data_IF_367478608744
#
_entry.id   IF_367478608744
#
_cell.length_a   1.000
_cell.length_b   1.000
_cell.length_c   1.000
_cell.angle_alpha   90.00
_cell.angle_beta   90.00
_cell.angle_gamma   90.00
#
_symmetry.space_group_name_H-M   'P 1'
#
loop_
_entity.id
_entity.type
_entity.pdbx_description
1 polymer ?
#
# COMPACT_ATOMS: atom_id res chain seq x y z
N UNK A 1 15.10 -4.01 -57.22
CA UNK A 1 14.57 -2.86 -57.61
C UNK A 1 14.96 -3.16 -59.17
N UNK A 2 13.78 -2.68 -60.59
CA UNK A 2 14.30 -2.80 -61.26
C UNK A 2 14.14 -1.05 -61.97
N UNK A 3 14.26 -0.58 -63.01
CA UNK A 3 14.18 1.01 -63.75
C UNK A 3 13.08 1.17 -63.36
N UNK A 4 12.24 1.25 -63.37
CA UNK A 4 10.71 1.44 -63.61
C UNK A 4 10.57 2.10 -62.40
N UNK A 5 10.47 0.75 -61.48
CA UNK A 5 10.11 0.61 -60.03
C UNK A 5 10.79 1.60 -59.17
N UNK A 6 12.42 2.29 -59.48
CA UNK A 6 13.06 2.78 -59.21
C UNK A 6 12.52 4.31 -59.17
N UNK A 7 12.14 4.20 -60.77
CA UNK A 7 11.62 5.85 -61.22
C UNK A 7 10.85 5.99 -59.98
N UNK A 8 9.32 5.69 -60.63
CA UNK A 8 8.37 5.35 -59.52
C UNK A 8 8.05 6.35 -58.28
N UNK A 9 9.32 5.40 -57.28
CA UNK A 9 9.66 5.95 -56.00
C UNK A 9 10.47 7.71 -56.02
N UNK A 10 11.75 7.77 -57.31
CA UNK A 10 12.15 8.96 -57.25
C UNK A 10 11.33 9.90 -57.77
N UNK A 11 10.63 9.92 -58.02
CA UNK A 11 9.25 10.97 -58.88
C UNK A 11 9.06 11.78 -57.81
N UNK A 12 9.07 10.81 -56.70
CA UNK A 12 8.44 11.81 -55.31
C UNK A 12 9.76 12.13 -54.57
N UNK A 13 10.80 12.09 -54.54
CA UNK A 13 12.45 12.36 -53.82
C UNK A 13 12.82 13.81 -53.97
N UNK A 14 12.66 14.57 -53.62
CA UNK A 14 12.69 16.17 -53.41
C UNK A 14 14.54 16.56 -52.95
N UNK A 15 15.43 15.61 -53.15
CA UNK A 15 16.86 15.91 -53.40
C UNK A 15 17.00 16.35 -51.70
N UNK A 16 17.94 17.31 -51.40
CA UNK A 16 18.04 17.21 -49.82
C UNK A 16 17.63 17.16 -48.81
N UNK A 17 16.03 17.38 -48.69
CA UNK A 17 14.95 17.17 -48.05
C UNK A 17 14.90 15.84 -47.66
N UNK A 18 14.75 14.66 -48.21
CA UNK A 18 14.70 13.19 -48.55
C UNK A 18 15.89 12.43 -48.37
N UNK A 19 16.89 12.96 -48.41
CA UNK A 19 18.55 12.28 -48.35
C UNK A 19 18.66 11.37 -47.26
N UNK A 20 17.70 11.90 -46.06
CA UNK A 20 18.10 11.05 -44.69
C UNK A 20 16.77 9.57 -44.77
N UNK A 21 15.95 9.51 -45.98
CA UNK A 21 14.73 9.45 -45.58
C UNK A 21 15.14 7.65 -46.14
N UNK A 22 14.57 6.67 -45.40
CA UNK A 22 14.94 5.21 -46.30
C UNK A 22 14.76 4.99 -46.91
N UNK A 23 13.00 5.32 -47.23
CA UNK A 23 12.54 5.05 -48.47
C UNK A 23 12.98 5.43 -49.83
N UNK A 24 13.88 6.01 -50.19
CA UNK A 24 14.70 6.56 -51.55
C UNK A 24 16.16 5.84 -51.33
N UNK A 25 16.37 5.53 -50.70
CA UNK A 25 18.13 4.66 -50.64
C UNK A 25 18.33 3.84 -51.39
N UNK A 26 17.38 2.44 -51.69
CA UNK A 26 17.55 1.36 -52.46
C UNK A 26 17.47 1.99 -54.00
N UNK A 27 16.40 2.98 -54.02
CA UNK A 27 16.16 3.69 -55.23
C UNK A 27 17.55 4.27 -55.78
N UNK A 28 17.82 5.05 -55.55
CA UNK A 28 18.88 6.24 -55.62
C UNK A 28 20.35 5.11 -55.96
N UNK A 29 20.63 4.14 -54.73
CA UNK A 29 21.46 3.15 -55.13
C UNK A 29 21.37 2.83 -56.56
N UNK A 30 20.56 2.40 -56.94
CA UNK A 30 20.20 1.68 -58.38
C UNK A 30 20.46 2.90 -59.40
N UNK A 31 19.69 3.88 -59.06
CA UNK A 31 20.03 4.98 -60.16
C UNK A 31 21.51 5.41 -60.62
N UNK A 32 22.38 5.24 -59.23
CA UNK A 32 23.82 5.59 -59.29
C UNK A 32 24.72 4.22 -60.15
N UNK A 33 23.37 2.93 -60.52
CA UNK A 33 24.10 2.67 -61.32
C UNK A 33 23.67 2.22 -62.95
N UNK A 34 22.85 3.15 -62.92
CA UNK A 34 22.03 3.15 -64.09
C UNK A 34 22.42 5.19 -64.35
N UNK A 35 22.77 4.78 -65.39
CA UNK A 35 23.52 6.10 -66.05
C UNK A 35 21.98 7.06 -66.49
N UNK A 36 21.17 6.13 -67.19
CA UNK A 36 19.93 7.25 -67.75
C UNK A 36 18.95 7.71 -66.58
N UNK A 37 18.91 6.70 -65.70
CA UNK A 37 17.76 6.88 -64.54
C UNK A 37 18.88 8.09 -63.92
N UNK A 38 19.96 8.22 -63.45
CA UNK A 38 20.88 9.08 -63.13
C UNK A 38 20.18 10.40 -63.26
N UNK A 39 20.42 10.41 -64.68
CA UNK A 39 20.57 11.64 -65.76
C UNK A 39 19.34 12.29 -65.37
N UNK A 40 18.21 11.39 -65.11
CA UNK A 40 16.86 11.73 -64.93
C UNK A 40 16.81 12.22 -63.66
N UNK A 41 17.03 11.32 -62.67
CA UNK A 41 16.68 12.31 -61.31
C UNK A 41 18.05 13.77 -60.98
N UNK A 42 18.99 14.01 -61.98
CA UNK A 42 19.93 14.85 -62.24
C UNK A 42 18.55 15.85 -62.40
N UNK A 43 17.98 16.14 -63.67
CA UNK A 43 16.73 17.01 -64.47
C UNK A 43 15.64 17.43 -63.58
N UNK A 44 15.34 16.27 -63.01
CA UNK A 44 13.76 16.18 -62.24
C UNK A 44 14.60 17.42 -60.47
N UNK A 45 15.63 17.50 -59.90
CA UNK A 45 16.04 18.25 -58.82
C UNK A 45 16.40 19.45 -59.43
N UNK A 46 16.89 19.66 -60.86
CA UNK A 46 17.04 20.97 -60.90
C UNK A 46 15.78 21.54 -61.39
N UNK A 47 14.69 20.94 -61.92
CA UNK A 47 13.49 21.57 -61.74
C UNK A 47 12.84 21.62 -60.27
N UNK A 48 12.77 20.88 -59.76
CA UNK A 48 12.22 21.13 -58.06
C UNK A 48 13.12 22.09 -57.80
N UNK A 49 13.98 22.27 -57.49
CA UNK A 49 15.10 23.56 -56.97
C UNK A 49 15.04 24.84 -58.06
N UNK A 50 14.43 24.85 -58.98
CA UNK A 50 13.65 25.98 -59.64
C UNK A 50 12.47 26.54 -58.81
N UNK A 51 11.46 25.82 -59.28
CA UNK A 51 10.20 25.81 -58.37
C UNK A 51 10.76 26.15 -56.84
N UNK A 52 11.51 25.99 -56.02
CA UNK A 52 11.34 25.99 -54.64
C UNK A 52 11.93 27.05 -54.21
N UNK A 53 12.76 27.69 -55.11
CA UNK A 53 13.45 29.55 -55.30
C UNK A 53 12.71 30.13 -55.35
N UNK A 54 11.71 30.52 -56.40
CA UNK A 54 10.25 30.66 -56.70
C UNK A 54 9.34 30.68 -55.55
N UNK A 55 9.01 29.77 -55.15
CA UNK A 55 8.23 29.44 -53.77
C UNK A 55 9.11 30.17 -52.71
N UNK A 56 10.07 30.46 -52.58
CA UNK A 56 10.67 31.17 -51.48
C UNK A 56 10.64 32.34 -51.46
N UNK A 57 10.91 32.90 -53.14
CA UNK A 57 11.01 34.63 -53.26
C UNK A 57 9.18 35.28 -52.99
N UNK A 58 8.35 34.43 -52.00
CA UNK A 58 7.06 34.41 -51.72
C UNK A 58 7.09 35.10 -50.42
N UNK A 59 7.20 36.18 -49.84
CA UNK A 59 6.55 36.27 -48.69
C UNK A 59 5.12 35.90 -47.80
N UNK A 60 5.43 35.04 -46.69
CA UNK A 60 4.24 34.10 -46.35
C UNK A 60 3.47 35.27 -45.30
N UNK A 61 2.15 35.45 -45.53
CA UNK A 61 1.35 36.43 -44.49
C UNK A 61 1.57 35.75 -43.49
N UNK A 62 1.76 36.96 -42.40
CA UNK A 62 1.80 37.13 -40.91
C UNK A 62 1.18 36.70 -40.07
N UNK A 63 -0.35 36.00 -40.98
CA UNK A 63 -1.31 35.54 -40.31
C UNK A 63 -1.82 34.05 -40.80
N UNK A 64 -0.61 33.46 -41.65
CA UNK A 64 -0.56 32.11 -42.21
C UNK A 64 -0.78 31.23 -41.42
N UNK A 65 0.08 31.22 -40.46
CA UNK A 65 0.43 29.70 -39.79
C UNK A 65 -0.95 29.87 -38.37
N UNK A 66 -1.83 30.98 -38.24
CA UNK A 66 -2.78 31.02 -37.27
C UNK A 66 -4.44 30.60 -38.37
N UNK A 67 -4.32 30.52 -39.59
CA UNK A 67 -5.54 30.65 -40.52
C UNK A 67 -5.14 28.97 -40.35
N UNK A 68 -4.01 28.46 -40.86
CA UNK A 68 -3.50 26.61 -40.86
C UNK A 68 -3.94 25.89 -39.75
N UNK A 69 -3.55 26.48 -38.58
CA UNK A 69 -4.29 26.22 -36.85
C UNK A 69 -5.35 25.60 -36.51
N UNK A 70 -6.42 26.50 -37.42
CA UNK A 70 -7.78 27.12 -36.60
C UNK A 70 -7.80 26.16 -37.79
N UNK A 71 -7.91 26.15 -39.07
CA UNK A 71 -8.81 25.44 -40.03
C UNK A 71 -8.57 23.86 -40.03
N UNK A 72 -7.29 23.32 -39.41
CA UNK A 72 -6.90 21.83 -39.06
C UNK A 72 -6.80 21.78 -37.45
N UNK A 73 -7.81 21.46 -36.76
CA UNK A 73 -7.77 20.26 -35.55
C UNK A 73 -7.22 19.40 -35.49
N UNK A 74 -5.74 19.64 -35.12
CA UNK A 74 -5.00 18.33 -34.85
C UNK A 74 -5.78 17.34 -34.10
N UNK A 75 -6.12 16.23 -34.82
CA UNK A 75 -7.24 15.12 -33.87
C UNK A 75 -5.93 14.68 -32.69
N UNK A 76 -6.23 15.13 -31.81
CA UNK A 76 -5.62 14.65 -30.03
C UNK A 76 -6.22 13.54 -30.38
N UNK A 77 -6.49 12.31 -30.68
CA UNK A 77 -6.76 10.64 -30.95
C UNK A 77 -5.73 10.45 -29.36
N UNK A 78 -6.97 10.85 -28.71
CA UNK A 78 -7.30 10.56 -26.99
C UNK A 78 -7.33 9.03 -26.86
N UNK A 79 -5.74 7.99 -27.10
CA UNK A 79 -6.10 6.59 -26.94
C UNK A 79 -6.27 6.16 -26.34
N UNK A 80 -7.74 4.92 -26.55
CA UNK A 80 -8.55 4.31 -25.20
C UNK A 80 -7.18 3.63 -24.38
N UNK A 81 -6.09 3.43 -24.52
CA UNK A 81 -4.92 2.85 -23.71
C UNK A 81 -4.50 3.41 -22.40
N UNK A 82 -4.38 4.95 -22.84
CA UNK A 82 -4.68 5.85 -21.24
C UNK A 82 -5.72 5.73 -20.53
N UNK A 83 -7.05 5.41 -21.21
CA UNK A 83 -7.54 5.61 -20.19
C UNK A 83 -7.87 4.72 -19.24
N UNK A 84 -7.28 3.16 -19.83
CA UNK A 84 -7.09 1.53 -19.47
C UNK A 84 -6.25 1.64 -18.50
N UNK A 85 -4.88 2.53 -18.63
CA UNK A 85 -3.54 2.79 -17.85
C UNK A 85 -4.40 3.53 -16.03
N UNK A 86 -5.10 4.38 -16.55
CA UNK A 86 -5.47 5.17 -14.83
C UNK A 86 -6.69 4.40 -14.84
N UNK A 87 -7.42 4.01 -14.97
CA UNK A 87 -8.49 3.02 -14.86
C UNK A 87 -7.87 1.54 -13.88
N UNK A 88 -6.80 1.25 -14.23
CA UNK A 88 -6.10 0.02 -13.74
C UNK A 88 -5.45 0.58 -12.52
N UNK A 89 -4.65 1.72 -12.97
CA UNK A 89 -3.94 2.36 -11.42
C UNK A 89 -4.53 2.53 -10.78
N UNK A 90 -6.15 3.17 -10.65
CA UNK A 90 -6.98 3.30 -9.50
C UNK A 90 -7.22 2.25 -8.43
N UNK A 91 -7.41 1.41 -9.75
CA UNK A 91 -8.17 0.00 -9.15
C UNK A 91 -7.08 -0.78 -8.30
N UNK A 92 -5.78 -0.79 -8.28
CA UNK A 92 -4.17 -1.30 -7.50
C UNK A 92 -4.31 -0.37 -6.58
N UNK A 93 -4.52 1.40 -6.52
CA UNK A 93 -4.18 1.79 -5.31
C UNK A 93 -5.75 1.97 -4.15
N UNK A 94 -7.27 1.44 -5.00
CA UNK A 94 -7.81 1.17 -3.71
C UNK A 94 -7.92 -0.23 -3.14
N UNK A 95 -7.13 -1.25 -4.10
CA UNK A 95 -7.21 -2.62 -3.53
C UNK A 95 -5.48 -2.42 -2.13
N UNK A 96 -4.64 -1.70 -2.48
CA UNK A 96 -3.61 -1.52 -1.76
C UNK A 96 -4.20 -1.64 -0.18
N UNK A 97 -5.27 0.15 -0.20
CA UNK A 97 -5.73 0.68 0.81
C UNK A 97 -6.42 -0.23 1.53
N UNK A 98 -7.73 -0.86 1.00
CA UNK A 98 -8.44 -2.25 1.47
C UNK A 98 -7.75 -3.19 1.89
N UNK A 99 -6.75 -3.19 1.70
CA UNK A 99 -5.41 -4.77 2.43
C UNK A 99 -5.07 -3.71 3.35
N UNK A 100 -4.49 -2.64 3.31
CA UNK A 100 -3.99 -1.90 4.30
C UNK A 100 -5.21 -1.75 5.68
N UNK A 101 -5.91 -1.24 5.21
CA UNK A 101 -6.78 -1.17 6.16
C UNK A 101 -7.44 -2.51 6.95
N UNK A 102 -7.69 -3.49 6.02
CA UNK A 102 -8.02 -4.94 6.87
C UNK A 102 -6.51 -5.02 7.63
N UNK A 103 -5.42 -5.41 7.48
CA UNK A 103 -4.60 -5.71 8.10
C UNK A 103 -4.39 -4.50 9.58
N UNK A 104 -4.74 -3.41 9.39
CA UNK A 104 -4.65 -2.50 10.66
C UNK A 104 -5.63 -2.64 11.69
N UNK A 105 -6.72 -3.74 11.60
CA UNK A 105 -7.73 -4.22 11.92
C UNK A 105 -7.72 -5.21 12.70
N UNK A 106 -6.89 -5.97 11.88
CA UNK A 106 -7.06 -7.28 12.40
C UNK A 106 -5.41 -7.22 13.64
N UNK A 107 -5.17 -6.09 13.65
CA UNK A 107 -3.54 -6.07 14.85
C UNK A 107 -4.87 -5.42 16.20
N UNK A 108 -5.42 -4.48 16.30
CA UNK A 108 -6.33 -3.37 17.23
C UNK A 108 -7.15 -4.72 17.97
N UNK A 109 -7.34 -5.85 16.85
CA UNK A 109 -8.56 -6.96 17.42
C UNK A 109 -7.66 -7.52 17.96
N UNK A 110 -6.74 -7.97 18.04
CA UNK A 110 -5.83 -8.77 19.00
C UNK A 110 -5.67 -8.81 20.12
N UNK A 111 -5.33 -7.33 20.46
CA UNK A 111 -5.26 -6.26 21.41
C UNK A 111 -6.63 -6.01 22.45
N UNK A 112 -7.79 -6.40 21.16
CA UNK A 112 -8.73 -6.25 22.44
C UNK A 112 -8.68 -7.79 23.12
N UNK A 113 -8.63 -8.59 22.22
CA UNK A 113 -8.83 -10.20 22.61
C UNK A 113 -7.97 -10.97 23.67
N UNK A 114 -6.95 -9.94 24.15
CA UNK A 114 -6.14 -10.68 25.01
C UNK A 114 -4.95 -11.97 24.92
N UNK A 115 -4.32 -12.05 25.64
CA UNK A 115 -3.32 -13.34 24.91
C UNK A 115 -4.01 -14.29 26.36
N UNK A 116 -4.15 -15.67 25.92
CA UNK A 116 -4.53 -16.70 26.92
C UNK A 116 -3.49 -16.91 27.60
N UNK A 117 -3.19 -17.12 28.76
CA UNK A 117 -2.59 -17.74 29.56
C UNK A 117 -2.70 -18.16 30.60
N UNK A 118 -2.04 -19.03 31.10
CA UNK A 118 -2.17 -19.44 32.78
C UNK A 118 -1.33 -19.22 33.59
N UNK A 119 -1.81 -18.54 34.85
CA UNK A 119 -0.73 -18.42 36.42
C UNK A 119 -1.18 -19.08 37.44
N UNK A 120 0.30 -19.20 37.73
CA UNK A 120 0.18 -19.69 38.87
C UNK A 120 0.96 -18.69 40.05
N UNK A 121 0.11 -18.80 41.06
CA UNK A 121 0.73 -17.46 42.00
C UNK A 121 -0.23 -17.32 43.19
N UNK A 122 0.32 -16.34 43.79
CA UNK A 122 -0.57 -15.97 45.35
C UNK A 122 -1.67 -15.14 45.01
N UNK A 123 -2.73 -15.42 45.60
CA UNK A 123 -3.80 -14.38 45.63
C UNK A 123 -3.60 -13.30 46.58
N UNK A 124 -3.55 -12.06 46.23
CA UNK A 124 -3.07 -10.95 46.78
C UNK A 124 -4.42 -9.73 46.91
N UNK A 125 -4.44 -9.47 47.79
CA UNK A 125 -4.85 -7.99 48.27
C UNK A 125 -3.94 -6.60 47.77
N UNK A 126 -4.47 -6.31 46.82
CA UNK A 126 -3.77 -5.35 45.72
C UNK A 126 -3.42 -3.93 46.86
N UNK A 127 -4.34 -3.49 47.39
CA UNK A 127 -4.18 -2.44 48.39
C UNK A 127 -3.21 -2.52 49.31
N UNK A 128 -3.01 -3.53 49.93
CA UNK A 128 -2.14 -3.52 51.05
C UNK A 128 -0.73 -4.14 50.53
N UNK A 129 -0.79 -5.22 49.79
CA UNK A 129 0.47 -5.73 49.03
C UNK A 129 1.39 -4.01 48.05
N UNK A 130 0.48 -3.43 48.08
CA UNK A 130 0.70 -2.31 47.15
C UNK A 130 1.49 -1.07 48.19
N UNK A 131 0.21 -0.95 49.11
CA UNK A 131 0.82 -0.34 50.24
C UNK A 131 2.20 -0.39 51.36
N UNK A 132 1.94 -1.77 51.62
CA UNK A 132 2.71 -2.31 52.62
C UNK A 132 3.44 -3.43 52.45
N UNK A 133 3.74 -3.77 51.04
CA UNK A 133 4.51 -5.29 50.58
C UNK A 133 3.56 -6.54 51.94
N UNK A 134 2.53 -6.55 52.05
CA UNK A 134 1.88 -7.43 52.56
C UNK A 134 1.48 -8.55 51.82
N UNK A 135 1.73 -9.88 52.28
CA UNK A 135 1.34 -11.06 51.45
C UNK A 135 1.15 -12.54 52.59
N UNK A 136 1.13 -13.53 52.14
CA UNK A 136 1.41 -15.13 53.28
C UNK A 136 0.48 -14.88 53.91
N UNK A 137 0.55 -16.31 54.39
CA UNK A 137 -0.29 -16.87 55.16
C UNK A 137 -1.09 -15.69 56.38
N UNK A 138 0.10 -15.31 57.30
CA UNK A 138 -0.36 -14.19 58.35
C UNK A 138 -1.06 -13.23 57.81
N UNK A 139 -1.35 -12.64 56.55
CA UNK A 139 -2.08 -11.70 56.25
C UNK A 139 -3.02 -12.10 55.33
N UNK A 140 -3.67 -13.57 55.17
CA UNK A 140 -4.71 -13.95 54.82
C UNK A 140 -5.85 -13.93 55.45
N UNK A 141 -6.14 -13.66 56.66
CA UNK A 141 -7.36 -13.80 57.27
C UNK A 141 -7.96 -11.69 57.02
N UNK A 142 -7.23 -10.70 57.18
CA UNK A 142 -7.15 -9.64 56.44
C UNK A 142 -7.20 -9.04 55.24
N UNK A 143 -7.27 -9.97 53.95
CA UNK A 143 -7.11 -9.80 52.80
C UNK A 143 -8.03 -10.29 52.71
N UNK A 144 -8.42 -11.55 52.94
CA UNK A 144 -10.16 -11.85 52.76
C UNK A 144 -10.97 -11.28 53.00
N UNK A 145 -10.73 -10.75 53.97
CA UNK A 145 -12.24 -9.69 54.60
C UNK A 145 -12.21 -7.98 54.13
N UNK A 146 -10.98 -7.87 53.09
CA UNK A 146 -10.36 -6.71 52.53
C UNK A 146 -10.84 -6.71 50.85
N UNK A 147 -10.84 -8.39 50.54
CA UNK A 147 -11.19 -8.86 48.70
C UNK A 147 -12.85 -9.15 49.03
N UNK A 148 -13.64 -9.72 50.09
CA UNK A 148 -15.03 -9.71 50.48
C UNK A 148 -15.83 -8.20 50.25
N UNK A 149 -15.04 -7.34 50.97
CA UNK A 149 -15.44 -5.85 50.60
C UNK A 149 -15.34 -5.11 49.49
N UNK A 150 -14.68 -5.52 48.29
CA UNK A 150 -14.27 -5.18 46.70
C UNK A 150 -13.32 -4.81 46.57
N UNK A 151 -12.47 -4.73 47.36
CA UNK A 151 -10.90 -4.68 47.45
C UNK A 151 -10.50 -4.93 45.96
N UNK A 152 -9.16 -4.08 45.56
CA UNK A 152 -8.90 -4.70 43.98
C UNK A 152 -7.94 -5.78 44.27
N UNK A 153 -8.31 -7.24 43.56
CA UNK A 153 -7.98 -8.68 44.16
C UNK A 153 -6.35 -9.07 42.82
N UNK A 154 -5.72 -9.05 43.20
CA UNK A 154 -3.75 -9.75 42.52
C UNK A 154 -3.95 -11.21 42.25
N UNK A 155 -3.02 -11.48 41.49
CA UNK A 155 -2.30 -12.85 41.61
C UNK A 155 -0.53 -12.21 41.34
N UNK A 156 0.06 -12.77 42.49
CA UNK A 156 1.92 -12.43 42.67
C UNK A 156 2.14 -13.89 41.57
N UNK A 157 2.44 -14.27 40.09
CA UNK A 157 2.73 -14.94 39.27
C UNK A 157 4.12 -15.81 40.40
N UNK A 158 4.29 -17.31 39.98
CA UNK A 158 5.65 -17.60 40.51
C UNK A 158 6.83 -17.00 39.97
N UNK A 159 6.86 -16.38 38.98
CA UNK A 159 7.79 -15.42 38.06
C UNK A 159 8.15 -14.33 38.76
N UNK A 160 7.33 -13.75 40.50
CA UNK A 160 7.35 -12.34 40.52
C UNK A 160 6.22 -11.36 39.87
N UNK A 161 6.06 -11.40 38.95
CA UNK A 161 4.93 -10.61 37.92
C UNK A 161 3.39 -10.45 38.84
N UNK A 162 2.78 -9.77 38.78
CA UNK A 162 1.58 -8.75 39.80
C UNK A 162 0.77 -8.87 38.60
N UNK A 163 -0.74 -9.52 38.35
CA UNK A 163 -1.59 -8.54 37.59
C UNK A 163 -2.63 -8.63 38.17
N UNK A 164 -3.56 -7.53 37.96
CA UNK A 164 -4.90 -7.17 38.60
C UNK A 164 -5.95 -8.52 38.24
N UNK A 165 -6.70 -9.29 39.05
CA UNK A 165 -7.60 -9.92 38.75
C UNK A 165 -8.98 -9.35 38.30
N UNK A 166 -9.49 -9.37 36.97
CA UNK A 166 -10.64 -9.25 36.53
C UNK A 166 -11.49 -9.79 35.84
N UNK A 167 -12.87 -9.67 35.86
CA UNK A 167 -13.86 -10.58 35.23
C UNK A 167 -15.67 -10.52 36.08
N UNK A 168 -16.31 -11.15 35.22
CA UNK A 168 -17.44 -11.10 36.00
C UNK A 168 -17.92 -12.65 36.11
N UNK A 169 -18.51 -13.64 37.18
CA UNK A 169 -19.21 -14.39 37.05
C UNK A 169 -20.34 -14.39 36.33
N UNK A 170 -21.33 -13.95 35.68
CA UNK A 170 -22.00 -13.28 35.29
C UNK A 170 -23.44 -14.57 35.11
N UNK A 171 -22.25 -15.63 34.84
CA UNK A 171 -23.53 -16.92 35.32
C UNK A 171 -23.62 -17.58 36.39
N UNK A 172 -22.81 -17.12 37.93
CA UNK A 172 -23.06 -17.37 39.13
C UNK A 172 -23.86 -15.89 39.80
N UNK A 173 -23.88 -14.71 38.75
CA UNK A 173 -24.55 -13.68 39.84
C UNK A 173 -23.50 -13.34 41.29
N UNK A 174 -22.54 -13.94 41.36
CA UNK A 174 -21.59 -13.60 42.11
C UNK A 174 -20.44 -12.64 41.54
N UNK A 175 -20.01 -11.90 43.10
CA UNK A 175 -19.01 -11.37 42.43
C UNK A 175 -17.72 -11.87 42.11
N UNK A 176 -16.64 -11.54 41.52
CA UNK A 176 -15.35 -12.40 41.33
C UNK A 176 -14.68 -12.29 42.78
N UNK A 177 -14.60 -11.04 43.33
CA UNK A 177 -14.32 -10.79 44.43
C UNK A 177 -14.58 -11.90 45.66
N UNK A 178 -15.68 -12.23 45.53
CA UNK A 178 -16.54 -13.35 46.14
C UNK A 178 -15.75 -14.34 46.30
N UNK A 179 -15.24 -14.90 45.22
CA UNK A 179 -14.69 -16.50 44.61
C UNK A 179 -13.50 -16.61 45.64
N UNK A 180 -12.25 -14.91 44.73
CA UNK A 180 -11.41 -14.98 44.71
C UNK A 180 -10.65 -14.81 46.85
N UNK A 181 -11.63 -14.35 47.41
CA UNK A 181 -11.33 -14.23 48.87
C UNK A 181 -10.98 -15.51 49.52
N UNK A 182 -11.73 -16.49 49.24
CA UNK A 182 -11.45 -17.55 50.21
C UNK A 182 -10.28 -18.53 49.09
N UNK A 183 -9.37 -17.85 48.63
CA UNK A 183 -7.84 -18.05 47.97
C UNK A 183 -6.82 -16.87 48.90
N UNK A 184 -7.74 -16.09 49.12
CA UNK A 184 -6.89 -14.93 50.09
C UNK A 184 -5.28 -15.42 50.49
N UNK A 185 -4.51 -14.94 50.01
CA UNK A 185 -2.95 -15.41 50.44
C UNK A 185 -2.73 -17.42 50.36
N UNK A 186 -3.90 -17.89 48.82
CA UNK A 186 -3.28 -19.25 48.95
C UNK A 186 -2.81 -19.40 47.54
N UNK A 187 -2.02 -20.22 47.04
CA UNK A 187 -1.77 -20.50 45.81
C UNK A 187 -2.14 -21.15 44.73
N UNK A 188 -3.09 -20.48 43.99
CA UNK A 188 -3.72 -21.15 42.65
C UNK A 188 -3.04 -20.83 41.67
N UNK A 189 -4.32 -21.74 40.84
CA UNK A 189 -3.65 -21.56 38.90
C UNK A 189 -4.96 -20.91 38.54
N UNK A 190 -4.65 -19.73 37.67
CA UNK A 190 -5.70 -19.30 37.17
C UNK A 190 -5.51 -19.15 35.68
N UNK A 191 -6.42 -19.78 34.74
CA UNK A 191 -6.44 -19.58 32.91
C UNK A 191 -7.36 -18.44 33.18
N UNK A 192 -6.53 -17.51 31.88
CA UNK A 192 -7.46 -16.19 31.78
C UNK A 192 -6.47 -15.28 30.78
N UNK A 193 -7.36 -14.64 30.29
CA UNK A 193 -6.90 -13.69 29.16
C UNK A 193 -5.84 -12.40 29.84
N UNK A 194 -4.45 -12.31 29.64
CA UNK A 194 -3.56 -11.09 29.68
C UNK A 194 -4.27 -10.47 28.87
N UNK A 195 -4.33 -8.80 29.26
CA UNK A 195 -4.20 -7.85 29.07
C UNK A 195 -2.79 -6.38 29.62
N UNK A 196 -2.36 -6.24 28.46
CA UNK A 196 -1.03 -5.34 29.11
C UNK A 196 -1.52 -3.72 28.54
N UNK A 197 -1.74 -2.23 29.47
CA UNK A 197 -1.64 -1.16 28.86
C UNK A 197 -0.86 -0.18 29.70
N UNK A 198 -0.13 0.64 29.19
CA UNK A 198 0.84 1.83 30.26
C UNK A 198 1.53 1.00 31.35
N UNK A 199 1.90 -0.24 31.39
CA UNK A 199 2.38 -1.18 32.29
C UNK A 199 1.53 -1.78 32.98
N UNK A 200 0.46 -1.52 33.44
CA UNK A 200 -0.54 -2.12 33.92
C UNK A 200 -0.89 -3.51 33.46
N UNK A 201 -0.83 -5.06 34.22
CA UNK A 201 -0.95 -6.05 33.78
C UNK A 201 -2.34 -6.74 34.43
N UNK A 202 -3.05 -6.86 33.43
CA UNK A 202 -4.33 -7.69 34.10
C UNK A 202 -4.89 -8.79 33.44
N UNK A 203 -5.42 -9.49 34.28
CA UNK A 203 -6.14 -11.12 33.97
C UNK A 203 -7.23 -11.39 33.98
N UNK A 204 -7.76 -11.05 32.53
CA UNK A 204 -9.65 -11.22 32.88
C UNK A 204 -9.27 -12.94 33.08
N UNK A 205 -10.18 -13.23 34.07
CA UNK A 205 -10.25 -14.49 34.80
C UNK A 205 -11.34 -15.61 34.26
N UNK A 206 -10.90 -16.75 33.76
CA UNK A 206 -11.66 -17.78 32.81
C UNK A 206 -11.98 -18.36 33.90
N UNK A 207 -10.69 -19.21 34.33
CA UNK A 207 -10.91 -20.67 35.45
C UNK A 207 -10.21 -20.17 36.54
N UNK A 208 -10.61 -21.01 37.83
CA UNK A 208 -9.63 -20.91 38.57
C UNK A 208 -9.45 -22.44 39.23
N UNK A 209 -8.46 -22.66 39.42
CA UNK A 209 -7.74 -24.14 39.79
C UNK A 209 -7.14 -24.18 40.86
N UNK A 210 -7.52 -24.90 42.19
CA UNK A 210 -7.03 -24.78 43.53
C UNK A 210 -5.42 -25.77 43.02
N UNK A 211 -4.51 -25.41 43.88
CA UNK A 211 -3.43 -25.70 44.18
C UNK A 211 -3.49 -27.93 44.63
#
# INVERSE_FOLDING_TARGET
MNTSEAKERLVLYRGSIDDADPQFEEALAHARRDPELAEWVREQRKSYDTIRSKLREIEPPSDLAEKIIRKRPIPFRRGWTQILKLAAAIIISASITAVSLKLWQRESHRLVQGKEIVVKGEVLDMTCYIAYNMSGPEHAGCARDCIKRGLPVGIKATDGKVYLLVGTNWRRRESLNSQLAEYAAKTVTIRGKETMRDGFAQLQVEEIRKS
#
